data_IF_144539749065
#
_entry.id   IF_144539749065
#
_cell.length_a   1.000
_cell.length_b   1.000
_cell.length_c   1.000
_cell.angle_alpha   90.00
_cell.angle_beta   90.00
_cell.angle_gamma   90.00
#
_symmetry.space_group_name_H-M   'P 1'
#
loop_
_entity.id
_entity.type
_entity.pdbx_description
1 polymer ?
#
# COMPACT_ATOMS: atom_id res chain seq x y z
N UNK A 1 -46.33 -2.74 10.09
CA UNK A 1 -44.55 -3.19 9.83
C UNK A 1 -44.05 -3.69 10.94
N UNK A 2 -44.97 -4.98 10.40
CA UNK A 2 -44.34 -6.28 11.69
C UNK A 2 -44.40 -7.79 11.14
N UNK A 3 -45.28 -7.61 9.50
CA UNK A 3 -45.41 -8.61 9.15
C UNK A 3 -44.91 -9.40 7.45
N UNK A 4 -43.57 -8.45 7.20
CA UNK A 4 -43.08 -8.59 6.39
C UNK A 4 -41.38 -9.16 6.15
N UNK A 5 -41.09 -9.82 7.58
CA UNK A 5 -39.82 -9.84 7.90
C UNK A 5 -39.66 -11.59 8.12
N UNK A 6 -40.68 -12.48 7.50
CA UNK A 6 -40.83 -14.28 8.04
C UNK A 6 -40.88 -14.72 6.48
N UNK A 7 -40.38 -14.28 5.34
CA UNK A 7 -40.42 -14.55 4.26
C UNK A 7 -38.96 -14.28 3.44
N UNK A 8 -38.06 -14.89 3.35
CA UNK A 8 -36.98 -15.37 2.65
C UNK A 8 -35.32 -15.78 3.74
N UNK A 9 -35.63 -16.97 4.31
CA UNK A 9 -34.32 -17.24 5.02
C UNK A 9 -34.89 -19.32 5.38
N UNK A 10 -34.30 -19.73 4.21
CA UNK A 10 -34.79 -21.37 3.93
C UNK A 10 -33.64 -22.18 4.96
N UNK A 11 -32.80 -21.57 5.85
CA UNK A 11 -32.19 -22.21 6.56
C UNK A 11 -32.55 -22.66 8.22
N UNK A 12 -32.96 -23.69 8.67
CA UNK A 12 -33.27 -23.96 9.74
C UNK A 12 -32.62 -23.42 10.89
N UNK A 13 -31.09 -23.96 10.78
CA UNK A 13 -29.84 -23.41 11.73
C UNK A 13 -30.10 -21.52 12.35
N UNK A 14 -30.16 -21.39 11.23
CA UNK A 14 -30.21 -19.36 11.22
C UNK A 14 -31.74 -19.14 12.13
N UNK A 15 -32.53 -19.77 12.04
CA UNK A 15 -33.90 -19.22 12.79
C UNK A 15 -33.72 -19.69 14.04
N UNK A 16 -33.06 -20.92 14.41
CA UNK A 16 -32.72 -21.32 16.26
C UNK A 16 -31.88 -20.39 16.53
N UNK A 17 -30.98 -19.66 15.94
CA UNK A 17 -30.06 -18.96 16.90
C UNK A 17 -30.55 -17.87 16.95
N UNK A 18 -31.56 -16.96 15.92
CA UNK A 18 -31.85 -15.79 16.08
C UNK A 18 -33.11 -15.42 17.02
N UNK A 19 -33.87 -16.96 16.98
CA UNK A 19 -34.66 -17.83 18.09
C UNK A 19 -33.94 -16.81 19.49
N UNK A 20 -33.24 -18.08 19.77
CA UNK A 20 -32.18 -18.22 21.06
C UNK A 20 -31.99 -16.54 21.49
N UNK A 21 -31.08 -15.96 20.55
CA UNK A 21 -30.51 -14.67 21.06
C UNK A 21 -32.04 -13.43 21.45
N UNK A 22 -33.16 -13.55 20.80
CA UNK A 22 -34.35 -12.80 21.04
C UNK A 22 -34.62 -12.92 22.12
N UNK A 23 -34.98 -14.55 22.78
CA UNK A 23 -35.29 -14.67 23.95
C UNK A 23 -34.55 -14.78 25.25
N UNK A 24 -32.87 -14.38 24.73
CA UNK A 24 -31.97 -13.94 25.90
C UNK A 24 -32.07 -12.82 26.09
N UNK A 25 -32.32 -11.69 24.91
CA UNK A 25 -32.49 -10.50 25.10
C UNK A 25 -34.12 -10.08 25.85
N UNK A 26 -35.17 -10.78 25.50
CA UNK A 26 -36.56 -10.54 26.44
C UNK A 26 -36.23 -11.05 27.47
N UNK A 27 -35.64 -11.75 28.01
CA UNK A 27 -35.23 -12.32 29.52
C UNK A 27 -34.70 -11.40 30.31
N UNK A 28 -33.59 -10.70 29.44
CA UNK A 28 -32.41 -10.10 30.41
C UNK A 28 -33.15 -8.50 30.61
N UNK A 29 -34.25 -7.67 30.31
CA UNK A 29 -35.03 -6.45 30.18
C UNK A 29 -36.36 -6.70 30.79
N UNK A 30 -36.98 -7.66 31.85
CA UNK A 30 -38.21 -7.69 32.34
C UNK A 30 -38.12 -7.12 34.29
N UNK A 31 -38.15 -5.59 33.86
CA UNK A 31 -38.64 -5.01 34.91
C UNK A 31 -40.62 -4.44 34.40
N UNK A 32 -41.46 -5.00 35.37
CA UNK A 32 -42.75 -4.89 34.98
C UNK A 32 -43.20 -5.64 34.05
N UNK A 33 -44.45 -6.41 34.23
CA UNK A 33 -45.81 -7.04 33.94
C UNK A 33 -46.17 -7.07 32.48
N UNK A 34 -46.25 -8.28 31.84
CA UNK A 34 -47.09 -9.08 31.13
C UNK A 34 -47.11 -9.96 30.58
N UNK A 35 -47.70 -11.32 31.39
CA UNK A 35 -47.43 -12.68 31.24
C UNK A 35 -48.50 -12.75 29.68
N UNK A 36 -47.74 -13.28 28.34
CA UNK A 36 -48.58 -14.04 27.70
C UNK A 36 -47.28 -15.16 26.54
N UNK A 37 -46.28 -14.23 25.80
CA UNK A 37 -45.60 -15.31 24.70
C UNK A 37 -44.68 -16.12 25.38
N UNK A 38 -44.19 -16.82 26.19
CA UNK A 38 -43.30 -17.44 26.73
C UNK A 38 -43.27 -18.78 26.25
N UNK A 39 -44.66 -19.33 26.85
CA UNK A 39 -44.72 -20.76 26.26
C UNK A 39 -44.97 -21.26 24.89
N UNK A 40 -45.63 -19.95 24.16
CA UNK A 40 -45.51 -20.49 22.67
C UNK A 40 -44.04 -20.83 21.60
N UNK A 41 -42.84 -19.94 22.38
CA UNK A 41 -41.47 -20.17 22.32
C UNK A 41 -40.97 -21.32 22.09
N UNK A 42 -41.19 -21.51 23.77
CA UNK A 42 -40.53 -23.21 24.21
C UNK A 42 -41.08 -23.83 23.55
N UNK A 43 -42.22 -24.54 22.84
CA UNK A 43 -43.19 -25.35 22.40
C UNK A 43 -42.47 -25.22 20.60
N UNK A 44 -42.19 -24.31 19.97
CA UNK A 44 -41.80 -24.33 18.67
C UNK A 44 -40.47 -24.68 18.72
N UNK A 45 -39.70 -24.40 19.53
CA UNK A 45 -37.84 -24.99 19.81
C UNK A 45 -37.98 -26.28 19.97
N UNK A 46 -39.09 -27.02 20.72
CA UNK A 46 -38.99 -28.59 21.11
C UNK A 46 -39.50 -29.30 19.71
N UNK A 47 -40.63 -28.69 18.92
CA UNK A 47 -40.91 -29.26 17.64
C UNK A 47 -39.54 -29.85 16.66
N UNK A 48 -39.02 -28.35 16.52
CA UNK A 48 -37.79 -28.44 15.75
C UNK A 48 -36.31 -29.55 16.09
N UNK A 49 -36.13 -29.70 17.31
CA UNK A 49 -35.13 -30.81 17.57
C UNK A 49 -35.60 -32.24 17.70
N UNK A 50 -36.95 -32.45 17.22
CA UNK A 50 -37.18 -33.43 17.15
C UNK A 50 -37.46 -33.82 16.31
N UNK A 51 -37.39 -33.56 14.86
CA UNK A 51 -36.79 -33.57 13.21
C UNK A 51 -35.69 -33.33 12.85
N UNK A 52 -34.89 -33.98 13.80
CA UNK A 52 -33.15 -33.66 13.85
C UNK A 52 -32.34 -35.42 13.76
N UNK A 53 -33.67 -36.47 14.05
CA UNK A 53 -33.11 -37.90 13.95
C UNK A 53 -33.62 -38.55 12.76
N UNK A 54 -32.89 -39.21 12.07
CA UNK A 54 -33.22 -40.36 11.13
C UNK A 54 -33.22 -40.06 9.73
N UNK A 55 -31.51 -39.59 8.96
CA UNK A 55 -31.24 -40.34 7.89
C UNK A 55 -29.81 -41.20 7.79
N UNK A 56 -29.23 -41.89 7.21
CA UNK A 56 -28.34 -42.60 7.55
C UNK A 56 -27.14 -42.46 6.40
N UNK A 57 -26.21 -41.93 7.06
CA UNK A 57 -24.80 -41.59 6.48
C UNK A 57 -24.67 -41.98 5.02
N UNK A 58 -24.00 -42.25 4.18
CA UNK A 58 -23.27 -42.74 3.33
C UNK A 58 -21.88 -42.37 3.15
N UNK A 59 -21.11 -43.58 3.12
CA UNK A 59 -19.35 -42.91 3.34
C UNK A 59 -18.74 -42.14 2.95
N UNK A 60 -19.07 -41.35 2.21
CA UNK A 60 -18.57 -40.34 0.67
C UNK A 60 -18.58 -39.04 1.50
N UNK A 61 -18.84 -38.96 2.22
CA UNK A 61 -19.17 -37.21 2.57
C UNK A 61 -18.07 -36.76 3.61
N UNK A 62 -17.58 -37.95 4.62
CA UNK A 62 -16.41 -37.46 5.59
C UNK A 62 -15.61 -36.95 4.82
N UNK A 63 -14.75 -37.17 3.96
CA UNK A 63 -13.77 -37.14 3.50
C UNK A 63 -13.38 -35.70 2.96
N UNK A 64 -14.81 -35.29 2.15
CA UNK A 64 -14.46 -33.55 1.73
C UNK A 64 -15.37 -33.03 2.73
N UNK A 65 -15.82 -33.14 4.07
CA UNK A 65 -15.57 -31.91 4.95
C UNK A 65 -14.16 -32.00 5.70
N UNK A 66 -13.66 -32.61 5.92
CA UNK A 66 -12.38 -32.91 6.31
C UNK A 66 -11.22 -32.07 5.75
N UNK A 67 -11.21 -31.92 4.37
CA UNK A 67 -10.66 -31.33 3.50
C UNK A 67 -10.94 -29.87 3.71
N UNK A 68 -11.92 -29.08 3.93
CA UNK A 68 -12.39 -28.10 3.76
C UNK A 68 -11.91 -27.48 4.67
N UNK A 69 -11.19 -28.01 6.21
CA UNK A 69 -11.53 -27.82 7.83
C UNK A 69 -10.13 -27.35 8.22
N UNK A 70 -9.14 -28.01 7.27
CA UNK A 70 -7.48 -27.91 7.31
C UNK A 70 -6.71 -27.25 7.07
N UNK A 71 -7.61 -25.83 6.38
CA UNK A 71 -6.72 -24.74 5.84
C UNK A 71 -6.83 -23.31 6.04
N UNK A 72 -6.72 -23.29 7.37
CA UNK A 72 -6.39 -21.84 8.11
C UNK A 72 -5.00 -20.95 7.78
N UNK A 73 -4.72 -20.27 7.38
CA UNK A 73 -3.85 -19.40 7.34
C UNK A 73 -3.47 -18.52 8.98
N UNK A 74 -1.67 -19.02 8.84
CA UNK A 74 -1.31 -18.84 10.11
C UNK A 74 -1.37 -17.73 10.88
N UNK A 75 -2.31 -16.34 10.87
CA UNK A 75 -2.60 -14.84 11.03
C UNK A 75 -1.80 -14.69 12.46
N UNK A 76 -1.65 -15.47 13.12
CA UNK A 76 -0.91 -15.40 14.33
C UNK A 76 0.73 -14.73 14.14
N UNK A 77 1.28 -15.28 12.60
CA UNK A 77 2.63 -14.83 12.42
C UNK A 77 3.21 -13.80 12.43
N UNK A 78 1.67 -12.80 12.04
CA UNK A 78 1.73 -11.52 11.76
C UNK A 78 2.19 -10.60 12.91
N UNK A 79 2.12 -11.40 14.41
CA UNK A 79 3.02 -10.46 15.21
C UNK A 79 4.68 -11.13 15.96
N UNK A 80 4.72 -11.95 14.64
CA UNK A 80 6.28 -12.20 14.82
C UNK A 80 6.88 -11.49 13.98
N UNK A 81 6.68 -11.39 12.43
CA UNK A 81 6.82 -10.90 11.38
C UNK A 81 6.97 -9.24 12.03
N UNK A 82 5.91 -8.27 12.36
CA UNK A 82 5.83 -7.23 13.08
C UNK A 82 6.50 -6.85 14.02
N UNK A 83 7.93 -6.81 14.16
CA UNK A 83 8.80 -6.55 15.57
C UNK A 83 9.00 -4.79 15.70
N UNK A 84 9.54 -4.81 16.91
CA UNK A 84 10.11 -3.55 17.14
C UNK A 84 10.91 -2.60 16.64
N UNK A 85 11.67 -3.34 15.57
CA UNK A 85 12.87 -3.44 14.62
C UNK A 85 12.28 -2.91 13.53
N UNK A 86 11.03 -3.82 12.82
CA UNK A 86 10.50 -3.43 11.65
C UNK A 86 9.75 -2.14 11.92
N UNK A 87 9.53 -1.50 12.64
CA UNK A 87 8.22 -0.49 12.93
C UNK A 87 9.46 0.92 13.21
N UNK A 88 10.85 0.75 13.76
CA UNK A 88 11.62 1.47 13.95
C UNK A 88 12.42 1.79 12.32
N UNK A 89 12.23 0.87 11.34
CA UNK A 89 12.75 1.09 10.34
C UNK A 89 11.75 1.49 9.43
N UNK A 90 10.31 1.33 9.31
CA UNK A 90 9.18 1.78 9.33
C UNK A 90 9.24 3.20 9.12
N UNK A 91 9.55 3.62 10.63
CA UNK A 91 9.53 5.43 11.29
C UNK A 91 10.47 5.83 10.70
N UNK A 92 11.77 5.39 10.35
CA UNK A 92 13.00 5.86 10.08
C UNK A 92 13.02 6.39 8.61
N UNK A 93 12.59 5.33 7.78
CA UNK A 93 12.99 5.93 6.16
C UNK A 93 11.74 5.45 5.82
N UNK A 94 10.60 5.58 6.34
CA UNK A 94 9.45 5.38 5.57
C UNK A 94 8.82 4.24 5.15
N UNK A 95 9.87 3.08 5.01
CA UNK A 95 9.46 1.89 4.14
C UNK A 95 10.48 0.88 5.21
N UNK A 96 9.44 -0.50 5.51
CA UNK A 96 9.96 -1.51 6.09
C UNK A 96 10.00 -3.18 4.70
N UNK A 97 10.82 -3.61 4.90
CA UNK A 97 10.73 -5.25 4.00
C UNK A 97 10.68 -6.16 5.05
N UNK A 98 9.90 -7.50 4.83
CA UNK A 98 9.69 -8.64 5.96
C UNK A 98 9.43 -9.61 4.91
N UNK A 99 10.65 -10.92 5.10
CA UNK A 99 10.35 -11.89 4.44
C UNK A 99 10.05 -12.73 5.39
N UNK A 100 9.33 -14.53 4.77
CA UNK A 100 9.01 -15.09 5.32
C UNK A 100 7.84 -15.05 5.95
N UNK A 101 6.82 -14.02 5.92
CA UNK A 101 5.93 -14.17 7.00
C UNK A 101 4.87 -15.21 7.57
N UNK A 102 4.21 -15.92 6.28
CA UNK A 102 3.52 -16.70 6.21
C UNK A 102 4.21 -17.84 6.00
N UNK A 103 5.18 -18.18 5.53
CA UNK A 103 6.09 -19.28 5.03
C UNK A 103 4.79 -19.98 3.86
N UNK A 104 6.57 -20.73 3.25
CA UNK A 104 6.14 -20.78 1.80
C UNK A 104 5.05 -21.57 1.68
N UNK A 105 4.79 -22.75 2.19
CA UNK A 105 3.33 -23.34 2.01
C UNK A 105 1.89 -22.28 2.28
N UNK A 106 2.13 -21.28 3.25
CA UNK A 106 0.60 -20.36 3.32
C UNK A 106 0.68 -19.59 2.07
N UNK A 107 2.28 -18.88 1.89
CA UNK A 107 1.87 -17.85 0.80
C UNK A 107 2.07 -18.81 -0.55
N UNK A 108 1.88 -19.95 -1.04
CA UNK A 108 1.72 -20.81 -2.25
C UNK A 108 0.88 -20.84 -1.96
N UNK A 109 -0.30 -21.21 -1.16
CA UNK A 109 -1.95 -21.31 -0.60
C UNK A 109 -3.03 -20.12 -0.90
N UNK A 110 -2.24 -18.84 -0.76
CA UNK A 110 -2.50 -17.43 -1.11
C UNK A 110 -2.21 -16.91 -2.69
N UNK A 111 -1.10 -18.00 -3.39
CA UNK A 111 -0.95 -17.74 -4.77
C UNK A 111 -1.97 -18.50 -5.74
N UNK A 112 -2.18 -19.46 -5.00
CA UNK A 112 -3.46 -20.24 -5.49
C UNK A 112 -4.69 -19.67 -5.68
N UNK A 113 -5.15 -19.16 -4.59
CA UNK A 113 -6.31 -18.23 -4.33
C UNK A 113 -6.22 -16.94 -5.15
N UNK A 114 -5.46 -15.87 -5.38
CA UNK A 114 -5.50 -15.06 -6.53
C UNK A 114 -5.75 -15.34 -7.51
N UNK A 115 -4.81 -16.25 -8.12
CA UNK A 115 -4.87 -17.16 -9.72
C UNK A 115 -6.29 -18.12 -9.62
N UNK A 116 -6.74 -18.20 -8.54
CA UNK A 116 -8.24 -18.75 -8.57
C UNK A 116 -9.18 -18.02 -8.99
N UNK A 117 -8.98 -16.60 -8.58
CA UNK A 117 -9.72 -15.24 -8.76
C UNK A 117 -9.57 -14.98 -10.02
N UNK A 118 -8.52 -14.49 -10.94
CA UNK A 118 -8.22 -14.13 -12.02
C UNK A 118 -8.64 -15.25 -12.51
N UNK A 119 -8.55 -16.25 -12.61
CA UNK A 119 -9.37 -17.65 -13.70
C UNK A 119 -10.61 -17.40 -13.92
N UNK A 120 -11.36 -17.12 -12.47
CA UNK A 120 -12.62 -17.46 -12.49
C UNK A 120 -13.00 -15.95 -12.93
N UNK A 121 -12.47 -14.90 -13.91
CA UNK A 121 -12.73 -13.56 -14.32
C UNK A 121 -13.86 -12.59 -13.12
N UNK A 122 -13.22 -12.74 -12.15
CA UNK A 122 -13.31 -12.03 -11.02
C UNK A 122 -12.58 -10.52 -10.62
N UNK A 123 -11.32 -10.54 -11.39
CA UNK A 123 -10.81 -9.31 -11.70
C UNK A 123 -11.12 -8.09 -13.04
N UNK A 124 -11.28 -7.44 -13.14
CA UNK A 124 -11.31 -6.16 -14.07
C UNK A 124 -9.95 -5.61 -14.18
N UNK A 125 -10.00 -4.79 -15.41
CA UNK A 125 -9.07 -3.79 -15.77
C UNK A 125 -8.41 -2.87 -14.38
N UNK A 126 -7.16 -2.50 -14.13
CA UNK A 126 -6.91 -1.25 -13.10
C UNK A 126 -7.11 -0.06 -14.19
N UNK A 127 -7.97 0.79 -13.31
CA UNK A 127 -7.55 1.99 -13.90
C UNK A 127 -6.91 3.11 -13.16
N UNK A 128 -6.47 4.44 -13.96
CA UNK A 128 -6.11 5.75 -13.50
C UNK A 128 -6.88 6.79 -13.36
N UNK A 129 -7.27 6.94 -12.69
CA UNK A 129 -8.63 8.09 -12.49
C UNK A 129 -8.04 9.57 -12.44
N UNK A 130 -8.32 9.97 -13.88
CA UNK A 130 -7.64 11.50 -13.90
C UNK A 130 -9.20 12.30 -13.97
N UNK A 131 -8.93 13.04 -12.62
CA UNK A 131 -9.54 14.64 -12.83
C UNK A 131 -9.40 15.48 -13.54
N UNK A 132 -10.01 16.02 -14.26
CA UNK A 132 -9.88 17.26 -15.26
C UNK A 132 -11.45 17.85 -15.54
N UNK A 133 -12.05 19.12 -15.09
CA UNK A 133 -12.45 19.44 -15.82
C UNK A 133 -13.89 19.25 -14.77
N UNK A 134 -13.97 18.30 -14.03
CA UNK A 134 -15.27 18.34 -12.94
C UNK A 134 -15.62 16.75 -13.82
N UNK A 135 -14.95 15.93 -14.81
CA UNK A 135 -15.53 14.75 -15.03
C UNK A 135 -13.74 13.36 -14.78
N UNK A 136 -14.19 12.48 -14.58
CA UNK A 136 -13.35 11.50 -14.37
C UNK A 136 -13.42 10.60 -15.56
N UNK A 137 -12.19 10.82 -16.19
CA UNK A 137 -11.62 9.90 -17.18
C UNK A 137 -11.26 8.80 -16.62
N UNK A 138 -11.16 7.62 -16.89
CA UNK A 138 -10.75 6.09 -16.35
C UNK A 138 -9.80 5.74 -17.88
N UNK A 139 -8.26 5.63 -17.49
CA UNK A 139 -6.93 5.74 -17.99
C UNK A 139 -6.89 3.81 -17.66
N UNK A 140 -6.95 3.26 -18.30
CA UNK A 140 -6.78 1.62 -18.43
C UNK A 140 -5.38 1.19 -18.41
N UNK A 141 -4.83 0.78 -17.56
CA UNK A 141 -3.62 -0.20 -17.22
C UNK A 141 -3.90 -1.66 -18.34
N UNK A 142 -3.49 -2.23 -19.37
CA UNK A 142 -3.81 -2.66 -20.05
C UNK A 142 -3.64 -4.11 -19.70
N UNK A 143 -2.65 -4.34 -18.95
CA UNK A 143 -1.84 -6.12 -18.47
C UNK A 143 -2.16 -6.13 -17.04
N UNK A 144 -3.07 -4.85 -16.46
CA UNK A 144 -3.03 -5.34 -14.79
C UNK A 144 -4.45 -5.50 -14.84
N UNK A 145 -4.96 -6.33 -13.92
CA UNK A 145 -6.24 -6.88 -13.53
C UNK A 145 -6.17 -6.72 -11.92
N UNK A 146 -7.53 -6.29 -11.31
CA UNK A 146 -7.56 -5.83 -9.57
C UNK A 146 -9.03 -6.24 -9.76
N UNK A 147 -9.24 -6.72 -8.64
CA UNK A 147 -10.45 -7.25 -7.45
C UNK A 147 -10.03 -6.48 -6.26
N UNK A 148 -11.25 -5.73 -5.74
CA UNK A 148 -11.72 -5.25 -4.49
C UNK A 148 -12.13 -6.31 -3.55
N UNK A 149 -11.38 -7.10 -2.66
CA UNK A 149 -11.61 -8.51 -1.75
C UNK A 149 -12.56 -7.91 -0.19
N UNK A 150 -12.37 -6.21 -0.04
CA UNK A 150 -13.21 -6.02 1.33
C UNK A 150 -14.52 -5.33 0.57
N UNK A 151 -14.87 -5.40 -0.11
CA UNK A 151 -15.89 -4.56 -1.20
C UNK A 151 -16.74 -6.04 -1.99
N UNK A 152 -16.05 -6.82 -2.60
CA UNK A 152 -16.61 -8.04 -3.91
C UNK A 152 -16.98 -9.06 -2.92
N UNK A 153 -18.32 -9.74 -2.26
CA UNK A 153 -18.58 -10.66 -1.66
C UNK A 153 -18.13 -11.76 -2.48
N UNK A 154 -18.54 -11.64 -3.80
CA UNK A 154 -17.79 -12.95 -4.76
C UNK A 154 -16.32 -13.18 -4.78
N UNK A 155 -15.52 -12.05 -4.42
CA UNK A 155 -13.97 -12.23 -4.64
C UNK A 155 -13.46 -13.06 -2.76
N UNK A 156 -14.32 -12.35 -1.82
CA UNK A 156 -14.31 -13.33 -0.57
C UNK A 156 -14.46 -15.00 -1.06
N UNK A 157 -15.29 -14.95 -1.17
CA UNK A 157 -16.22 -16.60 -1.21
C UNK A 157 -14.67 -16.95 -2.24
N UNK A 158 -14.20 -16.56 -3.29
CA UNK A 158 -13.31 -17.37 -4.00
C UNK A 158 -11.77 -17.07 -3.52
N UNK A 159 -11.77 -16.25 -2.55
CA UNK A 159 -10.10 -16.62 -1.75
C UNK A 159 -10.46 -16.38 -0.31
N UNK A 160 -10.75 -17.31 0.12
CA UNK A 160 -10.89 -17.70 1.76
C UNK A 160 -9.91 -17.38 2.83
N UNK A 161 -8.41 -17.56 2.33
CA UNK A 161 -7.73 -17.44 2.76
C UNK A 161 -6.88 -15.72 2.90
N UNK A 162 -7.33 -15.19 1.90
CA UNK A 162 -7.27 -13.67 1.80
C UNK A 162 -8.54 -12.99 2.54
N UNK A 163 -9.50 -13.50 2.53
CA UNK A 163 -10.94 -12.89 3.16
C UNK A 163 -10.55 -13.51 4.75
N UNK A 164 -9.88 -14.40 5.38
CA UNK A 164 -9.48 -14.61 6.85
C UNK A 164 -8.40 -13.57 7.53
N UNK A 165 -7.72 -12.76 6.20
CA UNK A 165 -6.50 -11.59 6.11
C UNK A 165 -7.66 -10.45 6.59
N UNK A 166 -8.05 -10.06 6.07
CA UNK A 166 -9.49 -9.39 5.81
C UNK A 166 -10.13 -9.03 7.20
N UNK A 167 -10.41 -10.46 7.50
CA UNK A 167 -11.67 -10.49 8.98
C UNK A 167 -10.33 -9.95 10.01
N UNK A 168 -8.68 -10.55 10.11
CA UNK A 168 -8.25 -10.28 11.24
C UNK A 168 -7.54 -8.61 11.51
N UNK A 169 -7.28 -8.53 12.09
CA UNK A 169 -6.54 -7.11 12.88
C UNK A 169 -5.05 -6.88 13.75
N UNK A 170 -4.09 -8.21 13.42
CA UNK A 170 -3.40 -8.58 14.18
C UNK A 170 -2.25 -7.30 13.15
N UNK A 171 -2.42 -7.29 12.21
CA UNK A 171 -1.39 -6.03 11.27
C UNK A 171 -1.41 -4.62 11.53
N UNK A 172 -3.00 -4.05 12.07
CA UNK A 172 -3.14 -2.89 12.29
C UNK A 172 -2.85 -2.92 13.81
N UNK A 173 -3.07 -3.99 14.99
CA UNK A 173 -2.66 -4.06 16.21
C UNK A 173 -1.36 -4.11 16.82
N UNK A 174 -0.66 -4.62 15.67
CA UNK A 174 1.02 -4.49 16.11
C UNK A 174 1.86 -3.31 15.48
N UNK A 175 1.40 -2.70 14.29
CA UNK A 175 1.59 -1.51 14.11
C UNK A 175 0.92 -0.14 15.08
N UNK A 176 0.30 -0.51 15.55
CA UNK A 176 -0.78 0.22 16.65
C UNK A 176 0.42 0.12 18.27
N UNK A 177 0.49 -0.78 18.47
CA UNK A 177 1.32 -0.84 19.06
C UNK A 177 2.90 -0.09 19.17
N UNK A 178 3.55 -0.34 18.19
CA UNK A 178 5.08 0.07 18.32
C UNK A 178 4.83 1.28 17.33
N UNK A 179 4.04 1.84 16.70
CA UNK A 179 3.99 3.46 16.25
C UNK A 179 1.99 3.42 16.67
N UNK A 180 2.31 4.46 17.63
CA UNK A 180 0.61 4.61 18.06
C UNK A 180 0.71 5.59 17.29
N UNK A 181 1.21 6.88 16.93
CA UNK A 181 0.76 7.63 16.08
C UNK A 181 -0.18 7.43 14.47
N UNK A 182 -0.13 6.03 14.08
CA UNK A 182 -0.91 5.80 13.02
C UNK A 182 -2.53 5.65 13.37
N UNK A 183 -2.65 5.48 15.01
CA UNK A 183 -3.56 4.90 14.58
C UNK A 183 -4.85 4.34 13.74
N UNK A 184 -4.53 3.57 13.61
CA UNK A 184 -5.43 2.52 12.63
C UNK A 184 -6.40 2.21 13.15
N UNK A 185 -7.43 2.00 12.09
CA UNK A 185 -8.69 1.60 12.94
C UNK A 185 -9.66 0.78 11.76
N UNK A 186 -9.46 1.06 10.25
CA UNK A 186 -9.97 -0.01 9.60
C UNK A 186 -8.58 -0.18 8.06
N UNK A 187 -9.20 -1.24 7.73
CA UNK A 187 -8.01 -1.45 6.37
C UNK A 187 -9.45 -2.47 5.37
N UNK A 188 -8.53 -2.02 4.19
CA UNK A 188 -9.36 -2.24 2.56
C UNK A 188 -8.25 -3.50 1.81
N UNK A 189 -8.55 -4.68 1.39
CA UNK A 189 -7.38 -5.35 0.61
C UNK A 189 -7.72 -5.50 -0.82
N UNK A 190 -6.84 -4.82 -1.57
CA UNK A 190 -6.99 -5.14 -3.07
C UNK A 190 -6.12 -6.27 -3.68
N UNK A 191 -6.44 -7.22 -4.16
CA UNK A 191 -6.06 -8.12 -5.10
C UNK A 191 -5.81 -7.95 -6.52
N UNK A 192 -4.23 -8.36 -6.49
CA UNK A 192 -3.67 -7.71 -8.19
C UNK A 192 -3.19 -8.48 -9.09
N UNK A 193 -3.29 -8.92 -10.20
CA UNK A 193 -2.71 -9.41 -11.48
C UNK A 193 -2.07 -9.02 -12.12
N UNK A 194 -0.73 -8.78 -12.11
CA UNK A 194 -0.13 -8.52 -13.79
C UNK A 194 -0.02 -9.19 -14.62
N UNK A 195 -0.11 -9.32 -15.92
CA UNK A 195 -0.06 -10.13 -16.87
C UNK A 195 1.32 -10.44 -17.81
N UNK A 196 2.39 -9.58 -17.35
CA UNK A 196 3.36 -8.85 -17.74
C UNK A 196 3.58 -8.14 -18.99
N UNK A 197 3.95 -8.72 -19.80
CA UNK A 197 4.20 -7.82 -21.07
C UNK A 197 4.48 -6.09 -20.77
N UNK A 198 4.94 -5.77 -19.85
CA UNK A 198 5.04 -4.43 -19.39
C UNK A 198 4.04 -4.05 -18.68
N UNK A 199 3.05 -4.49 -18.08
CA UNK A 199 2.81 -3.94 -17.11
C UNK A 199 3.22 -3.31 -15.71
N UNK A 200 2.64 -1.99 -15.83
CA UNK A 200 3.42 -0.85 -14.51
C UNK A 200 2.47 0.13 -13.95
N UNK A 201 2.93 0.57 -12.75
CA UNK A 201 2.04 1.91 -12.12
C UNK A 201 3.08 2.84 -12.57
N UNK A 202 2.34 4.26 -12.84
CA UNK A 202 3.34 5.30 -12.80
C UNK A 202 3.39 6.10 -11.54
N UNK A 203 4.07 6.76 -11.32
CA UNK A 203 5.15 7.67 -9.98
C UNK A 203 3.24 8.00 -9.43
N UNK A 204 3.37 7.75 -7.93
CA UNK A 204 2.40 8.17 -7.40
C UNK A 204 2.43 8.19 -5.66
N UNK A 205 1.52 8.67 -5.03
CA UNK A 205 1.60 8.63 -3.79
C UNK A 205 0.26 7.64 -3.43
N UNK A 206 0.10 7.10 -2.76
CA UNK A 206 -1.05 6.02 -2.74
C UNK A 206 -1.97 6.72 -1.65
N UNK A 207 -2.15 7.84 -1.76
CA UNK A 207 -3.06 8.93 -0.78
C UNK A 207 -2.75 10.56 -0.62
N UNK A 208 -3.32 11.30 -0.62
CA UNK A 208 -3.08 12.91 -0.47
C UNK A 208 -3.86 12.80 1.27
N UNK A 209 -2.87 13.05 2.54
CA UNK A 209 -3.21 13.42 3.10
C UNK A 209 -4.75 14.26 3.78
N UNK A 210 -5.47 15.18 2.73
CA UNK A 210 -6.24 15.39 3.08
C UNK A 210 -7.55 15.40 2.50
N UNK A 211 -7.60 14.03 1.50
CA UNK A 211 -8.74 13.20 0.97
C UNK A 211 -9.03 11.93 1.39
N UNK A 212 -8.09 11.20 2.10
CA UNK A 212 -8.56 10.23 2.80
C UNK A 212 -7.67 9.95 4.14
N UNK A 213 -8.26 8.90 4.94
CA UNK A 213 -7.04 8.36 6.28
C UNK A 213 -6.01 7.50 6.09
N UNK A 214 -5.57 6.97 4.79
CA UNK A 214 -4.63 5.64 4.70
C UNK A 214 -3.79 6.64 5.42
N UNK A 215 -2.93 5.61 6.02
CA UNK A 215 -1.28 5.86 6.98
C UNK A 215 -0.41 5.03 6.13
N UNK A 216 -0.82 3.71 6.19
CA UNK A 216 0.21 2.75 5.75
C UNK A 216 -0.35 2.13 5.08
N UNK A 217 0.47 1.34 3.62
CA UNK A 217 0.46 0.67 2.81
C UNK A 217 1.31 -0.67 3.17
N UNK A 218 0.49 -1.64 3.15
CA UNK A 218 1.47 -3.01 2.72
C UNK A 218 1.00 -3.84 1.71
N UNK A 219 2.14 -4.20 0.92
CA UNK A 219 1.79 -4.96 0.08
C UNK A 219 2.64 -6.42 0.03
N UNK A 220 1.75 -7.42 -0.03
CA UNK A 220 2.12 -8.67 -0.05
C UNK A 220 2.79 -9.38 -1.26
N UNK A 221 3.60 -9.79 -1.57
CA UNK A 221 4.30 -10.38 -2.90
C UNK A 221 4.15 -12.27 -2.94
N UNK A 222 3.34 -12.69 -4.40
CA UNK A 222 2.89 -14.17 -4.70
C UNK A 222 4.23 -14.45 -5.56
N UNK A 223 5.48 -14.02 -5.99
CA UNK A 223 5.66 -14.37 -7.27
C UNK A 223 6.70 -15.42 -6.72
N UNK A 224 6.90 -16.83 -7.18
CA UNK A 224 7.85 -17.68 -7.05
C UNK A 224 9.10 -17.32 -7.75
N UNK A 225 10.36 -17.73 -7.41
CA UNK A 225 11.84 -18.05 -8.28
C UNK A 225 11.62 -16.42 -9.01
N UNK A 226 11.31 -15.68 -8.67
CA UNK A 226 11.73 -14.12 -9.33
C UNK A 226 12.94 -13.79 -9.27
N UNK A 227 13.36 -12.97 -10.66
CA UNK A 227 14.83 -12.76 -10.93
C UNK A 227 15.07 -11.09 -11.41
N UNK A 228 15.99 -10.68 -10.89
CA UNK A 228 15.99 -9.19 -11.85
C UNK A 228 15.92 -8.82 -12.61
N UNK A 229 16.28 -9.67 -14.00
CA UNK A 229 15.30 -9.69 -15.29
C UNK A 229 14.02 -9.14 -15.38
N UNK A 230 13.30 -10.52 -14.46
CA UNK A 230 12.14 -10.27 -14.65
C UNK A 230 10.90 -8.86 -14.47
N UNK A 231 11.53 -7.82 -14.20
CA UNK A 231 11.14 -6.44 -14.02
C UNK A 231 10.51 -6.42 -12.92
N UNK A 232 9.43 -5.64 -12.91
CA UNK A 232 8.28 -5.76 -11.88
C UNK A 232 8.66 -5.01 -10.39
N UNK A 233 9.61 -4.43 -10.10
CA UNK A 233 10.00 -4.02 -8.42
C UNK A 233 9.50 -3.26 -8.45
N UNK A 234 8.57 -2.66 -6.96
CA UNK A 234 8.35 -1.64 -6.40
C UNK A 234 9.25 -0.65 -5.92
N UNK A 235 9.93 0.43 -7.04
CA UNK A 235 10.25 1.42 -6.46
C UNK A 235 10.02 2.27 -6.13
N UNK A 236 10.59 2.35 -4.71
CA UNK A 236 10.61 3.62 -4.06
C UNK A 236 11.54 4.25 -3.45
N UNK A 237 10.90 6.19 -3.21
CA UNK A 237 11.77 7.13 -3.43
C UNK A 237 11.87 7.78 -2.19
N UNK A 238 12.50 7.43 -0.81
CA UNK A 238 12.74 7.92 0.05
C UNK A 238 13.29 9.01 0.31
N UNK A 239 13.17 9.99 -0.48
CA UNK A 239 13.68 11.52 -1.03
C UNK A 239 13.99 12.13 0.65
N UNK A 240 15.35 12.53 0.98
CA UNK A 240 16.08 12.63 0.21
C UNK A 240 17.25 11.33 -0.52
N UNK A 241 16.64 10.40 0.31
CA UNK A 241 17.93 9.24 0.37
C UNK A 241 17.50 8.36 -1.48
N UNK A 242 18.49 7.73 -1.62
CA UNK A 242 18.31 7.12 -3.17
C UNK A 242 17.30 6.43 -3.36
N UNK A 243 16.94 6.27 -4.52
CA UNK A 243 15.77 5.28 -5.30
C UNK A 243 15.68 3.66 -4.60
N UNK A 244 14.71 3.25 -4.22
CA UNK A 244 15.44 1.84 -3.88
C UNK A 244 14.40 0.77 -4.67
N UNK A 245 14.71 -0.31 -5.43
CA UNK A 245 14.32 -1.04 -5.83
C UNK A 245 13.71 -2.44 -4.82
N UNK A 246 13.03 -2.65 -4.77
CA UNK A 246 11.89 -4.17 -3.94
C UNK A 246 11.62 -5.15 -4.78
N UNK A 247 12.51 -5.96 -5.16
CA UNK A 247 11.72 -7.21 -6.02
C UNK A 247 10.62 -8.23 -5.12
N UNK A 248 9.08 -7.97 -6.18
CA UNK A 248 8.02 -8.99 -5.57
C UNK A 248 8.39 -10.49 -5.64
N UNK A 249 9.08 -10.78 -4.49
CA UNK A 249 9.48 -12.20 -4.10
C UNK A 249 8.62 -12.61 -3.28
N UNK A 250 8.07 -14.33 -3.22
CA UNK A 250 6.94 -14.75 -2.72
C UNK A 250 7.33 -14.45 -1.39
N UNK A 251 6.37 -14.46 -0.56
CA UNK A 251 6.18 -14.63 0.88
C UNK A 251 7.14 -13.18 1.41
N UNK A 252 6.66 -11.99 0.68
CA UNK A 252 7.18 -11.00 1.09
C UNK A 252 6.19 -9.97 1.85
N UNK A 253 6.23 -8.85 2.47
CA UNK A 253 5.73 -8.02 3.04
C UNK A 253 6.58 -7.02 2.86
N UNK A 254 5.98 -5.40 2.35
CA UNK A 254 6.28 -4.17 1.92
C UNK A 254 5.58 -3.21 2.79
N UNK A 255 6.20 -2.67 4.04
CA UNK A 255 5.21 -1.63 4.42
C UNK A 255 5.67 -0.14 3.97
N UNK A 256 4.95 0.37 3.88
CA UNK A 256 5.34 1.96 3.28
C UNK A 256 4.36 3.00 3.71
N UNK A 257 5.03 4.45 4.35
CA UNK A 257 4.03 5.68 4.67
C UNK A 257 2.83 5.46 3.12
N UNK A 258 2.08 5.55 3.07
CA UNK A 258 0.62 5.93 2.07
C UNK A 258 0.93 7.22 1.54
N UNK A 259 0.78 8.44 2.43
CA UNK A 259 0.88 9.73 2.28
C UNK A 259 2.02 10.38 1.72
N UNK A 260 3.21 10.08 2.38
CA UNK A 260 4.76 10.45 2.34
C UNK A 260 5.31 9.59 1.28
N UNK A 261 5.90 8.82 0.66
CA UNK A 261 6.23 7.77 0.07
C UNK A 261 5.50 7.49 -1.30
N UNK A 262 6.39 8.27 -2.22
CA UNK A 262 6.52 8.47 -3.48
C UNK A 262 7.00 7.13 -4.28
N UNK A 263 6.34 6.31 -4.94
CA UNK A 263 6.57 5.09 -5.37
C UNK A 263 6.12 4.62 -7.01
N UNK A 264 6.80 3.81 -7.85
CA UNK A 264 6.64 3.22 -8.89
C UNK A 264 6.30 1.78 -8.87
N UNK A 265 5.61 1.21 -9.88
CA UNK A 265 6.44 -0.58 -10.26
C UNK A 265 6.70 -0.39 -11.58
N UNK A 266 7.92 -1.19 -11.27
CA UNK A 266 8.80 -0.81 -12.58
C UNK A 266 7.81 -1.72 -13.86
N UNK A 267 8.20 -1.81 -15.16
CA UNK A 267 7.54 -2.66 -16.19
C UNK A 267 7.82 -4.48 -15.84
N UNK A 268 6.55 -5.26 -15.63
CA UNK A 268 6.98 -6.48 -15.14
C UNK A 268 7.03 -7.51 -16.79
N UNK A 269 7.79 -8.27 -16.90
CA UNK A 269 7.91 -8.92 -17.95
C UNK A 269 7.28 -9.81 -18.04
N UNK A 270 7.04 -10.67 -16.97
CA UNK A 270 6.41 -11.88 -16.76
C UNK A 270 5.37 -12.14 -15.40
N UNK A 271 4.17 -12.43 -15.38
CA UNK A 271 3.44 -12.58 -14.56
C UNK A 271 3.26 -12.09 -13.37
N UNK A 272 2.90 -11.45 -12.26
CA UNK A 272 3.25 -10.28 -10.64
C UNK A 272 1.76 -10.44 -10.57
N UNK A 273 1.80 -11.12 -9.16
CA UNK A 273 0.57 -10.97 -8.19
C UNK A 273 1.04 -10.54 -6.70
N UNK A 274 0.34 -9.63 -6.51
CA UNK A 274 0.13 -9.75 -5.11
C UNK A 274 -0.68 -9.23 -4.68
N UNK A 275 -1.18 -9.06 -3.14
CA UNK A 275 -2.51 -7.84 -2.63
C UNK A 275 -1.89 -7.02 -1.62
N UNK A 276 -2.42 -5.51 -2.09
CA UNK A 276 -2.31 -4.26 -0.85
C UNK A 276 -3.32 -4.71 -0.11
N UNK A 277 -2.67 -4.08 1.28
CA UNK A 277 -3.83 -3.70 2.43
C UNK A 277 -3.43 -2.21 2.69
N UNK A 278 -4.36 -1.45 2.41
CA UNK A 278 -4.64 -0.06 2.80
C UNK A 278 -4.97 -0.24 4.04
N UNK A 279 -4.41 0.14 4.90
CA UNK A 279 -4.62 0.19 6.94
C UNK A 279 -4.60 2.23 6.87
N UNK A 280 -6.03 2.57 7.29
CA UNK A 280 -6.31 3.57 7.82
C UNK A 280 -6.61 4.04 9.24
N UNK A 281 -6.08 5.45 9.61
CA UNK A 281 -6.59 5.89 10.40
C UNK A 281 -8.41 6.39 10.81
N UNK A 282 -8.96 6.30 11.79
CA UNK A 282 -10.03 5.77 12.22
C UNK A 282 -10.39 7.69 11.60
N UNK A 283 -11.84 8.22 11.30
CA UNK A 283 -12.39 9.32 10.75
C UNK A 283 -12.52 10.14 12.00
N UNK A 284 -11.49 10.57 12.12
CA UNK A 284 -11.26 11.73 13.28
C UNK A 284 -11.99 12.88 12.92
N UNK A 285 -12.48 13.77 13.19
CA UNK A 285 -14.00 14.98 12.84
C UNK A 285 -12.52 15.91 12.93
N UNK A 286 -12.17 16.45 12.01
CA UNK A 286 -10.90 17.48 10.86
C UNK A 286 -9.92 17.47 12.08
N UNK A 287 -9.09 16.75 12.34
CA UNK A 287 -7.80 17.10 12.54
C UNK A 287 -7.69 18.65 12.08
N UNK A 288 -7.48 19.54 12.98
CA UNK A 288 -7.04 20.74 12.08
C UNK A 288 -5.93 21.08 11.30
N UNK A 289 -6.29 21.53 10.02
CA UNK A 289 -5.41 21.86 9.24
C UNK A 289 -3.91 22.46 9.89
N UNK A 290 -2.86 21.21 9.75
CA UNK A 290 -1.96 21.64 10.14
C UNK A 290 -0.99 23.03 9.25
N UNK A 291 -0.63 23.87 10.26
CA UNK A 291 -0.52 25.12 9.92
C UNK A 291 0.59 25.23 8.77
N UNK A 292 -0.27 26.60 7.84
CA UNK A 292 0.95 26.21 6.51
C UNK A 292 2.32 26.54 6.89
N UNK A 293 3.32 26.01 6.11
CA UNK A 293 4.57 26.88 5.82
C UNK A 293 4.52 28.12 6.14
N UNK A 294 4.73 28.45 7.18
CA UNK A 294 5.86 29.68 6.68
C UNK A 294 7.04 29.88 5.90
N UNK A 295 6.97 30.66 4.84
CA UNK A 295 7.64 30.95 3.76
C UNK A 295 9.03 31.16 4.54
N UNK A 296 10.80 30.28 4.29
CA UNK A 296 11.64 30.78 5.49
C UNK A 296 11.88 32.32 4.73
N UNK A 297 12.67 33.31 5.41
CA UNK A 297 13.64 34.62 4.86
C UNK A 297 14.20 34.58 3.62
N UNK A 298 14.22 35.35 2.47
CA UNK A 298 14.90 35.07 1.20
C UNK A 298 16.07 34.20 1.01
N UNK A 299 16.49 33.73 0.48
CA UNK A 299 18.04 33.01 0.43
C UNK A 299 19.41 34.15 0.42
N UNK A 300 20.43 33.87 1.11
CA UNK A 300 21.70 34.53 0.84
C UNK A 300 22.15 33.82 0.16
N UNK A 301 21.93 32.61 -1.14
CA UNK A 301 22.71 32.07 -1.92
C UNK A 301 23.65 30.99 -1.53
N UNK A 302 23.83 30.44 0.13
CA UNK A 302 24.82 29.65 0.77
C UNK A 302 23.20 28.68 0.99
N UNK A 303 24.11 27.16 1.26
CA UNK A 303 23.46 26.04 1.89
C UNK A 303 22.88 26.20 3.05
N UNK A 304 21.53 26.49 3.30
CA UNK A 304 21.08 26.82 4.48
C UNK A 304 20.16 26.06 5.69
N UNK A 305 20.58 25.33 6.05
CA UNK A 305 19.56 24.26 7.17
C UNK A 305 18.32 24.67 7.29
N UNK A 306 18.03 25.87 6.97
CA UNK A 306 16.45 26.33 7.67
C UNK A 306 15.61 26.26 6.39
N UNK A 307 16.58 26.53 5.56
CA UNK A 307 15.87 26.42 4.08
C UNK A 307 15.01 24.89 3.47
N UNK A 308 16.95 24.00 3.76
CA UNK A 308 16.01 22.55 3.77
C UNK A 308 15.22 21.96 4.64
N UNK A 309 15.09 21.85 5.99
CA UNK A 309 14.45 21.88 6.61
C UNK A 309 13.45 22.13 6.17
N UNK A 310 12.80 23.10 5.91
CA UNK A 310 11.69 23.67 5.54
C UNK A 310 11.15 23.01 4.26
N UNK A 311 11.95 22.79 2.97
CA UNK A 311 11.69 21.85 1.98
C UNK A 311 11.19 20.42 2.33
N UNK A 312 11.76 20.02 3.52
CA UNK A 312 11.52 18.85 4.10
C UNK A 312 10.54 18.49 4.72
N UNK A 313 9.85 19.57 5.34
CA UNK A 313 8.47 19.43 5.60
C UNK A 313 7.14 18.99 5.12
N UNK A 314 6.20 17.58 5.43
CA UNK A 314 5.89 16.87 4.41
C UNK A 314 5.11 17.52 3.57
N UNK A 315 4.26 18.74 3.99
CA UNK A 315 3.50 19.20 2.73
C UNK A 315 4.10 19.84 1.50
N UNK A 316 5.53 19.83 1.96
CA UNK A 316 6.15 20.82 1.13
C UNK A 316 6.84 19.54 0.03
N UNK A 317 7.80 18.70 0.93
CA UNK A 317 8.37 17.59 0.42
C UNK A 317 8.20 16.79 -0.59
N UNK A 318 6.78 16.86 -0.39
CA UNK A 318 5.88 15.67 -1.96
C UNK A 318 6.39 16.48 -2.90
N UNK A 319 6.30 18.16 -3.28
CA UNK A 319 6.30 18.99 -4.32
C UNK A 319 7.65 19.10 -4.45
N UNK A 320 8.51 18.91 -3.50
CA UNK A 320 10.13 19.07 -4.14
C UNK A 320 10.49 17.92 -4.55
N UNK A 321 9.74 16.16 -4.38
CA UNK A 321 10.15 14.94 -5.17
C UNK A 321 9.14 15.38 -6.29
N UNK A 322 8.49 15.77 -6.44
CA UNK A 322 7.80 15.88 -8.00
C UNK A 322 8.72 16.82 -9.02
N UNK A 323 9.11 17.93 -8.69
CA UNK A 323 10.68 18.39 -9.28
C UNK A 323 11.91 17.76 -9.21
N UNK A 324 12.06 16.73 -8.53
CA UNK A 324 13.24 16.16 -8.20
C UNK A 324 13.25 14.99 -9.65
N UNK A 325 12.06 14.16 -9.74
CA UNK A 325 12.09 13.31 -10.46
C UNK A 325 11.35 13.37 -11.58
N UNK A 326 11.07 15.32 -12.01
CA UNK A 326 9.96 15.20 -12.97
C UNK A 326 10.42 14.46 -14.17
N UNK A 327 10.98 14.37 -14.61
CA UNK A 327 11.43 13.65 -15.52
C UNK A 327 11.48 12.07 -15.64
N UNK A 328 11.58 11.64 -15.05
CA UNK A 328 11.37 9.96 -14.79
C UNK A 328 9.56 9.85 -14.10
N UNK A 329 8.93 10.80 -13.69
CA UNK A 329 7.05 10.87 -13.58
C UNK A 329 7.00 10.45 -14.88
N UNK A 330 7.13 11.79 -16.24
CA UNK A 330 6.98 12.00 -16.71
C UNK A 330 6.60 10.35 -17.86
N UNK A 331 8.35 10.02 -18.13
CA UNK A 331 8.30 8.41 -18.36
C UNK A 331 7.51 7.65 -17.50
N UNK A 332 7.32 7.69 -16.11
CA UNK A 332 6.55 6.31 -15.88
C UNK A 332 4.44 6.34 -16.45
N UNK A 333 4.39 7.36 -16.81
CA UNK A 333 3.26 7.82 -17.20
C UNK A 333 3.22 7.02 -18.77
N UNK A 334 4.29 7.39 -19.47
CA UNK A 334 4.30 6.87 -20.74
C UNK A 334 4.42 5.28 -20.86
N UNK A 335 4.93 5.07 -19.49
CA UNK A 335 5.43 3.29 -19.72
C UNK A 335 4.09 3.02 -19.26
N UNK A 336 3.56 3.21 -18.21
CA UNK A 336 2.13 2.76 -17.60
C UNK A 336 1.20 2.46 -18.80
N UNK A 337 0.87 3.19 -19.66
CA UNK A 337 -0.51 3.86 -20.09
C UNK A 337 -0.48 3.71 -22.12
N UNK A 338 -1.25 3.19 -22.14
CA UNK A 338 -1.16 2.93 -23.79
C UNK A 338 -1.56 4.67 -24.70
N UNK A 339 -1.00 5.00 -25.84
CA UNK A 339 -0.54 6.35 -26.41
C UNK A 339 -1.83 6.65 -26.57
N UNK A 340 -2.79 7.63 -26.22
CA UNK A 340 -3.60 8.03 -26.79
C UNK A 340 -3.97 9.00 -25.81
N UNK A 341 -5.00 10.06 -26.08
CA UNK A 341 -5.47 11.51 -25.71
C UNK A 341 -5.21 11.80 -23.99
N UNK A 342 -5.76 10.45 -23.58
CA UNK A 342 -5.82 10.26 -22.52
C UNK A 342 -4.41 10.62 -21.32
N UNK A 343 -3.69 9.82 -22.32
CA UNK A 343 -2.30 10.01 -21.69
C UNK A 343 -1.81 11.17 -22.08
N UNK A 344 -1.69 11.56 -23.36
CA UNK A 344 -1.00 13.12 -23.29
C UNK A 344 -1.81 14.43 -22.94
N UNK A 345 -2.63 14.14 -22.34
CA UNK A 345 -3.63 14.94 -21.05
C UNK A 345 -3.06 15.02 -19.90
N UNK A 346 -2.95 13.32 -19.20
CA UNK A 346 -2.13 12.90 -18.51
C UNK A 346 -0.76 13.84 -18.13
N UNK A 347 0.01 13.73 -19.31
CA UNK A 347 1.77 14.31 -19.28
C UNK A 347 1.71 15.84 -19.15
N UNK A 348 0.55 16.66 -19.84
CA UNK A 348 0.26 18.04 -20.06
C UNK A 348 -0.04 17.95 -18.57
N UNK A 349 -0.52 17.68 -17.71
CA UNK A 349 -1.12 17.87 -16.63
C UNK A 349 -0.10 17.73 -15.67
N UNK A 350 0.66 17.09 -15.55
CA UNK A 350 1.98 16.75 -15.07
C UNK A 350 2.93 18.06 -15.00
N UNK A 351 2.95 18.48 -16.74
CA UNK A 351 3.96 19.80 -16.51
C UNK A 351 3.48 21.32 -15.95
N UNK A 352 1.98 21.21 -16.44
CA UNK A 352 1.70 21.83 -15.41
C UNK A 352 1.77 22.15 -14.23
N UNK A 353 1.48 20.94 -13.29
CA UNK A 353 1.88 21.01 -11.93
C UNK A 353 3.41 21.08 -11.75
N UNK A 354 4.21 20.46 -12.41
CA UNK A 354 5.94 20.68 -12.33
C UNK A 354 5.87 22.53 -12.35
N UNK A 355 5.56 22.79 -13.70
CA UNK A 355 5.45 24.35 -13.65
C UNK A 355 5.37 24.94 -12.77
N UNK A 356 3.95 25.20 -12.08
CA UNK A 356 3.23 25.22 -10.77
C UNK A 356 4.33 25.57 -9.56
N UNK A 357 4.76 24.09 -9.44
CA UNK A 357 5.16 23.95 -8.23
C UNK A 357 6.70 24.83 -8.33
N UNK A 358 7.39 24.56 -8.91
CA UNK A 358 8.64 26.04 -9.64
C UNK A 358 8.79 27.09 -9.39
N UNK A 359 7.67 27.82 -9.94
CA UNK A 359 6.96 28.81 -9.63
C UNK A 359 6.49 29.30 -8.14
N UNK A 360 6.11 28.46 -7.56
CA UNK A 360 5.42 28.22 -6.07
C UNK A 360 7.02 28.64 -5.16
N UNK A 361 8.12 27.87 -5.53
CA UNK A 361 9.19 27.53 -4.33
C UNK A 361 10.40 28.74 -5.12
N UNK A 362 10.03 29.16 -6.16
CA UNK A 362 11.10 30.61 -6.98
C UNK A 362 11.98 31.21 -5.97
N UNK A 363 11.20 31.54 -4.92
CA UNK A 363 12.00 32.50 -3.83
C UNK A 363 13.43 31.33 -3.07
N UNK A 364 12.85 30.35 -3.28
CA UNK A 364 13.77 29.30 -2.50
C UNK A 364 15.25 28.46 -3.68
N UNK A 365 14.72 29.22 -5.12
CA UNK A 365 15.43 28.30 -6.12
C UNK A 365 17.21 28.31 -6.14
N UNK A 366 17.85 28.93 -5.63
CA UNK A 366 19.49 28.43 -5.06
C UNK A 366 19.58 27.19 -4.15
N UNK A 367 18.93 27.38 -3.10
CA UNK A 367 19.05 26.70 -2.17
C UNK A 367 18.28 25.20 -2.29
N UNK A 368 17.17 25.49 -3.35
CA UNK A 368 16.32 24.42 -3.82
C UNK A 368 17.61 23.52 -5.05
N UNK A 369 17.93 23.82 -5.69
CA UNK A 369 18.76 23.56 -6.66
C UNK A 369 20.10 22.77 -6.11
N UNK A 370 20.93 23.31 -5.27
CA UNK A 370 21.51 22.91 -4.18
C UNK A 370 21.35 21.56 -3.72
N UNK A 371 20.01 21.25 -3.15
CA UNK A 371 19.08 20.32 -2.12
C UNK A 371 19.48 19.15 -3.09
N UNK A 372 18.71 18.94 -4.61
CA UNK A 372 18.68 18.90 -5.91
C UNK A 372 20.08 17.98 -6.12
N UNK A 373 20.86 19.05 -6.33
CA UNK A 373 22.23 18.57 -6.63
C UNK A 373 22.55 17.53 -5.83
N UNK A 374 22.68 17.64 -4.77
CA UNK A 374 23.35 16.89 -3.74
C UNK A 374 22.66 15.55 -3.34
N UNK A 375 21.34 15.23 -3.23
CA UNK A 375 20.58 14.22 -3.60
C UNK A 375 20.95 13.54 -4.82
N UNK A 376 21.16 14.13 -6.25
CA UNK A 376 21.62 13.39 -7.37
C UNK A 376 23.18 12.75 -6.87
N UNK A 377 24.16 13.63 -6.60
CA UNK A 377 24.86 13.03 -5.86
C UNK A 377 25.06 11.37 -5.02
N UNK A 378 24.33 11.63 -3.94
CA UNK A 378 24.16 10.79 -3.69
C UNK A 378 23.73 9.26 -3.93
N UNK A 379 22.44 9.73 -5.26
CA UNK A 379 21.69 8.75 -5.89
C UNK A 379 22.65 8.25 -6.91
N UNK A 380 23.84 8.89 -7.44
CA UNK A 380 25.01 8.38 -8.23
C UNK A 380 26.13 7.26 -7.41
N UNK A 381 26.48 7.81 -6.22
CA UNK A 381 27.20 7.04 -5.41
C UNK A 381 26.77 5.76 -4.89
N UNK A 382 25.32 5.66 -4.83
CA UNK A 382 24.83 4.12 -4.19
C UNK A 382 23.95 3.71 -5.65
N UNK A 383 24.48 4.33 -6.84
CA UNK A 383 24.70 3.17 -7.91
C UNK A 383 25.63 2.67 -8.67
N UNK A 384 26.73 3.66 -7.86
CA UNK A 384 27.84 2.76 -8.62
C UNK A 384 28.46 1.75 -7.23
N UNK A 385 28.33 1.85 -6.38
CA UNK A 385 28.11 0.16 -5.10
C UNK A 385 27.26 -0.50 -4.69
N UNK A 386 26.07 -0.50 -6.63
CA UNK A 386 25.61 -1.52 -6.15
C UNK A 386 26.30 -2.51 -7.46
N UNK A 387 26.04 -4.29 -6.82
CA UNK A 387 26.76 -4.99 -7.27
C UNK A 387 26.53 -5.65 -8.68
N UNK A 388 25.72 -4.47 -9.52
CA UNK A 388 24.72 -4.80 -10.74
C UNK A 388 26.02 -4.31 -12.15
N UNK A 389 27.25 -3.82 -11.67
CA UNK A 389 27.60 -3.28 -12.86
C UNK A 389 29.27 -3.59 -12.65
N UNK A 390 29.13 -4.67 -13.08
CA UNK A 390 30.49 -4.84 -13.64
C UNK A 390 31.20 -5.29 -15.56
N UNK A 391 31.37 -4.54 -15.94
CA UNK A 391 31.82 -4.69 -17.58
C UNK A 391 32.52 -3.87 -18.08
N UNK A 392 34.18 -4.31 -18.59
CA UNK A 392 34.88 -4.25 -19.12
C UNK A 392 35.70 -3.51 -18.70
N UNK A 393 36.76 -3.58 -18.30
CA UNK A 393 38.42 -3.35 -18.71
C UNK A 393 38.78 -2.86 -19.96
N UNK A 394 39.54 -1.31 -19.74
CA UNK A 394 39.99 -1.38 -20.91
C UNK A 394 41.07 0.23 -20.35
N UNK A 395 42.12 -0.39 -20.53
CA UNK A 395 43.65 0.58 -20.30
C UNK A 395 42.76 1.68 -21.32
N UNK A 396 43.78 2.69 -21.39
CA UNK A 396 45.09 3.43 -20.58
C UNK A 396 45.21 4.69 -21.05
N UNK A 397 46.13 5.71 -20.06
CA UNK A 397 46.70 6.61 -19.97
C UNK A 397 46.08 8.37 -19.72
N UNK A 398 46.58 8.99 -19.07
CA UNK A 398 47.04 10.28 -18.91
C UNK A 398 46.53 10.92 -19.15
N UNK A 399 46.04 12.46 -17.96
CA UNK A 399 46.67 13.87 -17.78
C UNK A 399 46.36 14.38 -16.93
N UNK A 400 47.22 14.55 -16.16
CA UNK A 400 46.75 15.60 -14.52
C UNK A 400 46.91 17.08 -14.58
N UNK A 401 46.32 18.13 -14.84
CA UNK A 401 45.75 19.51 -13.77
C UNK A 401 44.96 19.60 -13.82
N UNK A 402 44.65 18.74 -12.32
CA UNK A 402 43.21 19.68 -11.18
C UNK A 402 43.70 21.06 -11.08
N UNK A 403 42.79 21.76 -11.32
CA UNK A 403 43.03 23.46 -11.13
C UNK A 403 42.21 23.34 -9.54
N UNK A 404 42.54 24.52 -9.13
CA UNK A 404 42.11 24.52 -7.52
C UNK A 404 40.37 24.96 -7.53
N UNK A 405 39.98 25.12 -8.72
CA UNK A 405 38.55 25.55 -9.03
C UNK A 405 37.90 23.72 -8.44
N UNK A 406 38.35 22.97 -9.03
CA UNK A 406 37.97 21.51 -9.26
C UNK A 406 38.18 20.97 -7.91
N UNK A 407 38.82 21.79 -6.58
CA UNK A 407 38.95 21.43 -5.54
C UNK A 407 37.73 22.38 -4.35
N UNK A 408 37.61 23.20 -4.57
CA UNK A 408 36.22 24.08 -3.89
C UNK A 408 35.34 24.07 -4.84
N UNK A 409 34.81 23.45 -5.96
CA UNK A 409 33.62 22.68 -5.84
C UNK A 409 33.44 21.28 -5.53
N UNK A 410 34.86 20.74 -5.49
CA UNK A 410 34.53 19.12 -4.81
C UNK A 410 34.33 19.21 -3.35
N UNK A 411 34.57 20.73 -2.79
CA UNK A 411 34.90 20.79 -1.20
C UNK A 411 33.27 21.11 -0.59
N UNK A 412 32.80 22.02 -1.48
CA UNK A 412 31.04 22.75 -1.52
C UNK A 412 30.03 21.57 -1.61
N UNK A 413 30.78 20.73 -2.70
CA UNK A 413 29.55 19.18 -2.98
C UNK A 413 29.61 18.42 -1.81
N UNK A 414 30.49 18.05 -1.19
CA UNK A 414 30.75 17.46 -0.13
C UNK A 414 30.00 18.18 1.19
N UNK A 415 30.31 19.38 1.54
CA UNK A 415 29.77 20.41 2.71
C UNK A 415 28.12 20.40 2.40
N UNK A 416 27.57 20.24 1.22
CA UNK A 416 25.84 20.29 0.82
C UNK A 416 25.74 18.40 0.87
N UNK A 417 26.29 17.93 0.58
CA UNK A 417 25.76 16.23 1.10
C UNK A 417 25.80 15.95 2.34
N UNK A 418 26.25 16.08 3.14
CA UNK A 418 26.57 16.27 4.60
C UNK A 418 25.40 16.92 5.39
N UNK A 419 25.50 18.17 4.87
CA UNK A 419 23.99 18.99 5.61
C UNK A 419 22.60 18.27 5.13
N UNK A 420 22.44 17.78 3.57
CA UNK A 420 21.40 16.92 3.25
C UNK A 420 21.17 15.70 4.53
N UNK A 421 22.12 14.57 4.81
CA UNK A 421 21.85 14.15 5.49
C UNK A 421 21.73 14.37 6.69
N UNK A 422 22.07 15.52 7.35
CA UNK A 422 21.83 15.55 8.97
C UNK A 422 20.26 16.23 8.58
N UNK A 423 19.62 16.92 7.72
CA UNK A 423 18.70 17.63 7.20
C UNK A 423 17.52 16.21 7.05
N UNK A 424 17.92 15.31 6.39
CA UNK A 424 17.42 13.44 6.13
C UNK A 424 16.85 13.06 7.89
N UNK A 425 17.83 13.22 8.60
CA UNK A 425 17.98 12.31 9.70
C UNK A 425 16.35 12.80 11.04
N UNK A 426 15.95 13.96 10.22
CA UNK A 426 14.53 14.91 10.98
C UNK A 426 13.28 14.84 9.86
N UNK A 427 13.66 13.92 8.84
CA UNK A 427 12.52 13.67 8.48
C UNK A 427 11.33 12.88 9.02
N UNK A 428 10.07 12.92 8.90
CA UNK A 428 8.97 12.57 9.43
C UNK A 428 7.63 11.91 8.44
N UNK A 429 7.86 10.36 8.40
CA UNK A 429 7.00 9.68 7.55
C UNK A 429 5.81 9.48 7.68
N UNK A 430 5.33 9.71 9.11
CA UNK A 430 4.01 9.20 9.85
C UNK A 430 3.58 10.50 10.66
#
# INVERSE_FOLDING_TARGET
>A
MLSAWTCSVSCPIIKTRALQGLLTVLQQHHAASSLLPINCLQHAVSKLNSSRESLPLQPGNQNRRRMHSEARLPVERLQEAITPEVCAELDAKGYAVVDGVFGPVSARRLELELKHVHQSGLMHLNHTHLVAKGETQLLAKSQVMEAELTLEAAVQEAAPLVAQLDADRRLATMLNLFLPQLRLESHAIKMQHNEGGGGCFPMHFDSDELLDGRRVTAIFYLNQHWQPSHGGQLRLYPFPAPPVDIQPRHDRLVLFASTRMLHRVLPSRVPRSCFTIWLSEGRSKAAGVAPKPLLPRPDSGEPSEQLWQFLMQPAVRQHVCKLAYADEWEQSITESHPACDATEAALEKHRQEVAAISAALSKCQPGLQQMLSAAKTLADAAAQDSPAAVKGEGSDSSSSSSSTHDAVERDSGQEAVSLLQQVAAHVKWF
#
